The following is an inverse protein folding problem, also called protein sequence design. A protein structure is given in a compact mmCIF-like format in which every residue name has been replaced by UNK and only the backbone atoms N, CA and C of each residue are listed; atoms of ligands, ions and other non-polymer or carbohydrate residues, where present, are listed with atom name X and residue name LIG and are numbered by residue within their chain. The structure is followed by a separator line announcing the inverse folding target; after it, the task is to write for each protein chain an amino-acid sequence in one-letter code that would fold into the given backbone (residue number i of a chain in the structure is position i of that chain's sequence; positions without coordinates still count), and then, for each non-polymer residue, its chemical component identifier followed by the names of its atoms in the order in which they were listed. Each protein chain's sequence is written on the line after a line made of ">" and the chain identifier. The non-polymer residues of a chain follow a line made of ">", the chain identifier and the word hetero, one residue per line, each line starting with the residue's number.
data_IF_125506676651
#
_entry.id   IF_125506676651
#
_cell.length_a   1.000
_cell.length_b   1.000
_cell.length_c   1.000
_cell.angle_alpha   90.00
_cell.angle_beta   90.00
_cell.angle_gamma   90.00
#
_symmetry.space_group_name_H-M   'P 1'
#
loop_
_entity.id
_entity.type
_entity.pdbx_description
1 polymer ?
#
# COMPACT_ATOMS: atom_id res chain seq x y z
N UNK A 1 -10.12 28.81 0.03
CA UNK A 1 -9.29 27.20 0.24
C UNK A 1 -7.65 28.06 1.16
N UNK A 2 -7.94 27.71 1.99
CA UNK A 2 -6.58 27.97 2.65
C UNK A 2 -5.25 27.77 2.11
N UNK A 3 -4.09 29.02 1.36
CA UNK A 3 -2.94 27.95 0.45
C UNK A 3 -2.21 27.06 1.33
N UNK A 4 -1.85 26.11 1.19
CA UNK A 4 -0.95 24.78 1.34
C UNK A 4 0.19 25.61 1.75
N UNK A 5 0.47 25.17 2.49
CA UNK A 5 2.09 25.93 3.55
C UNK A 5 2.91 24.81 3.57
N UNK A 6 3.91 24.58 2.78
CA UNK A 6 4.87 23.49 3.65
C UNK A 6 5.26 23.03 4.75
N UNK A 7 5.69 24.56 5.48
CA UNK A 7 6.55 24.10 6.89
C UNK A 7 5.09 23.98 7.89
N UNK A 8 4.07 24.14 7.31
CA UNK A 8 2.55 24.03 8.59
C UNK A 8 2.12 22.45 8.53
N UNK A 9 1.59 21.43 9.52
CA UNK A 9 1.12 20.54 9.45
C UNK A 9 -0.06 20.72 8.52
N UNK A 10 -0.32 19.82 7.58
CA UNK A 10 -1.89 20.03 6.77
C UNK A 10 -3.04 19.35 7.21
N UNK A 11 -3.33 19.56 8.71
CA UNK A 11 -5.08 19.38 9.28
C UNK A 11 -5.82 19.57 8.58
N UNK A 12 -5.99 20.48 7.36
CA UNK A 12 -7.07 20.81 6.73
C UNK A 12 -6.94 20.38 5.15
N UNK A 13 -6.39 18.90 5.23
CA UNK A 13 -6.28 17.60 4.08
C UNK A 13 -7.65 17.82 4.03
N UNK A 14 -8.00 18.06 2.52
CA UNK A 14 -9.55 17.63 1.99
C UNK A 14 -9.54 16.19 2.17
N UNK A 15 -10.77 16.15 2.78
CA UNK A 15 -11.87 14.64 2.67
C UNK A 15 -11.98 13.99 1.26
N UNK A 16 -12.11 12.88 1.33
CA UNK A 16 -12.26 12.10 0.39
C UNK A 16 -14.31 11.86 0.03
N UNK A 17 -14.39 12.03 -1.26
CA UNK A 17 -14.12 11.94 -2.66
C UNK A 17 -13.72 13.26 -2.52
N UNK A 18 -12.45 13.68 -3.81
CA UNK A 18 -12.16 15.30 -3.88
C UNK A 18 -13.76 15.93 -4.64
N UNK A 19 -13.48 17.01 -4.40
CA UNK A 19 -14.85 17.67 -4.96
C UNK A 19 -14.22 18.26 -6.45
N UNK A 20 -13.69 17.40 -7.04
CA UNK A 20 -13.38 17.73 -8.78
C UNK A 20 -13.93 16.38 -9.84
N UNK A 21 -14.61 16.16 -10.69
CA UNK A 21 -14.40 15.10 -11.70
C UNK A 21 -13.17 14.54 -11.89
N UNK A 22 -13.20 13.12 -11.45
CA UNK A 22 -11.94 12.24 -11.74
C UNK A 22 -12.79 11.54 -12.45
N UNK A 23 -14.08 11.23 -13.27
CA UNK A 23 -14.00 10.08 -14.46
C UNK A 23 -13.99 10.83 -15.74
N UNK A 24 -12.72 11.42 -16.01
CA UNK A 24 -12.76 12.31 -17.09
C UNK A 24 -12.51 11.03 -18.30
N UNK A 25 -12.65 11.33 -19.18
CA UNK A 25 -12.22 10.76 -20.80
C UNK A 25 -10.95 10.04 -20.53
N UNK A 26 -10.00 11.02 -20.13
CA UNK A 26 -8.77 10.24 -20.13
C UNK A 26 -8.22 9.43 -19.34
N UNK A 27 -8.85 9.56 -18.02
CA UNK A 27 -8.97 8.46 -16.68
C UNK A 27 -9.03 7.23 -17.19
N UNK A 28 -10.81 7.57 -17.63
CA UNK A 28 -11.76 6.67 -18.09
C UNK A 28 -11.07 5.60 -19.50
N UNK A 29 -10.30 6.16 -20.35
CA UNK A 29 -9.29 5.48 -21.23
C UNK A 29 -8.47 4.42 -20.59
N UNK A 30 -7.77 5.05 -19.92
CA UNK A 30 -6.22 4.00 -19.55
C UNK A 30 -7.50 3.08 -17.87
N UNK A 31 -8.70 3.56 -17.52
CA UNK A 31 -9.13 2.56 -17.12
C UNK A 31 -9.59 0.86 -17.60
N UNK A 32 -9.48 1.45 -19.05
CA UNK A 32 -10.35 0.14 -20.15
C UNK A 32 -9.24 -0.51 -20.58
N UNK A 33 -7.61 0.38 -20.58
CA UNK A 33 -6.28 -0.48 -20.89
C UNK A 33 -6.50 -1.28 -19.53
N UNK A 34 -6.28 -0.67 -18.70
CA UNK A 34 -5.67 -1.47 -17.46
C UNK A 34 -6.64 -2.55 -17.23
N UNK A 35 -8.01 -2.72 -16.79
CA UNK A 35 -8.95 -3.61 -16.83
C UNK A 35 -8.74 -4.43 -18.05
N UNK A 36 -8.52 -4.63 -19.37
CA UNK A 36 -8.52 -5.66 -20.05
C UNK A 36 -6.79 -6.40 -19.84
N UNK A 37 -5.60 -5.52 -19.01
CA UNK A 37 -4.56 -6.47 -18.85
C UNK A 37 -4.82 -7.34 -17.71
N UNK A 38 -5.52 -6.83 -16.80
CA UNK A 38 -6.04 -7.35 -15.85
C UNK A 38 -6.79 -8.64 -15.58
N UNK A 39 -8.07 -8.55 -16.85
CA UNK A 39 -8.82 -9.20 -17.21
C UNK A 39 -7.92 -10.60 -17.58
N UNK A 40 -6.91 -10.44 -18.86
CA UNK A 40 -6.33 -10.91 -19.19
C UNK A 40 -5.21 -11.87 -18.81
N UNK A 41 -4.67 -11.62 -17.19
CA UNK A 41 -4.00 -11.71 -16.25
C UNK A 41 -4.27 -12.78 -15.25
N UNK A 42 -6.07 -12.12 -15.14
CA UNK A 42 -6.76 -13.57 -14.88
C UNK A 42 -6.75 -14.50 -15.20
N UNK A 43 -7.33 -14.56 -16.54
CA UNK A 43 -7.70 -15.42 -17.40
C UNK A 43 -6.40 -16.68 -17.52
N UNK A 44 -4.95 -15.93 -17.63
CA UNK A 44 -4.24 -16.40 -17.82
C UNK A 44 -3.51 -17.20 -16.48
N UNK A 45 -3.79 -17.12 -15.37
CA UNK A 45 -3.86 -17.42 -14.09
C UNK A 45 -4.46 -18.37 -14.26
N UNK A 46 -5.97 -18.74 -14.59
CA UNK A 46 -6.77 -19.87 -14.79
C UNK A 46 -6.44 -21.12 -15.20
N UNK A 47 -5.66 -20.69 -16.02
CA UNK A 47 -5.27 -22.10 -16.96
C UNK A 47 -4.01 -22.56 -16.22
N UNK A 48 -3.27 -22.29 -15.43
CA UNK A 48 -2.14 -22.98 -14.91
C UNK A 48 -2.57 -24.31 -13.91
N UNK A 49 -1.43 -25.01 -13.85
CA UNK A 49 -2.30 -26.06 -13.54
C UNK A 49 -1.56 -25.89 -11.63
N UNK A 50 -1.18 -25.12 -11.37
CA UNK A 50 -0.89 -24.56 -9.31
C UNK A 50 -0.31 -22.91 -9.59
N UNK A 51 -1.24 -22.29 -9.83
CA UNK A 51 -1.29 -20.82 -10.24
C UNK A 51 -0.53 -20.00 -8.48
N UNK A 52 -0.28 -21.28 -7.60
CA UNK A 52 0.01 -20.72 -6.40
C UNK A 52 1.43 -20.64 -6.23
N UNK A 53 2.14 -21.27 -7.04
CA UNK A 53 3.91 -21.40 -7.04
C UNK A 53 4.37 -19.64 -7.83
N UNK A 54 3.49 -19.55 -9.00
CA UNK A 54 3.63 -18.13 -10.12
C UNK A 54 3.32 -16.98 -8.92
N UNK A 55 2.04 -17.05 -8.01
CA UNK A 55 1.98 -15.68 -7.13
C UNK A 55 2.90 -15.60 -6.13
N UNK A 56 3.37 -16.78 -6.02
CA UNK A 56 4.55 -16.79 -4.67
C UNK A 56 5.57 -15.69 -4.93
N UNK A 57 6.61 -16.37 -6.67
CA UNK A 57 7.23 -15.93 -6.61
C UNK A 57 6.84 -14.52 -7.57
N UNK A 58 5.81 -13.76 -7.77
CA UNK A 58 5.35 -12.45 -8.03
C UNK A 58 5.83 -11.68 -6.58
N UNK A 59 4.56 -12.32 -5.21
CA UNK A 59 4.83 -11.22 -4.20
C UNK A 59 6.43 -11.31 -3.88
N UNK A 60 7.28 -12.37 -4.11
CA UNK A 60 8.43 -11.96 -3.82
C UNK A 60 9.45 -10.52 -4.36
N UNK A 61 9.13 -10.65 -5.67
CA UNK A 61 9.71 -9.64 -6.37
C UNK A 61 8.91 -8.56 -6.40
N UNK A 62 7.24 -8.72 -6.22
CA UNK A 62 6.64 -7.04 -5.80
C UNK A 62 7.55 -6.84 -4.30
N UNK A 63 7.35 -7.33 -3.21
CA UNK A 63 8.21 -7.11 -2.53
C UNK A 63 9.45 -6.46 -2.03
N UNK A 64 10.33 -6.92 -2.88
CA UNK A 64 11.52 -6.11 -3.31
C UNK A 64 11.23 -5.38 -4.09
N UNK A 65 10.84 -4.88 -4.87
CA UNK A 65 10.38 -3.82 -5.97
C UNK A 65 10.13 -2.46 -4.99
N UNK A 66 9.06 -3.08 -4.41
CA UNK A 66 8.73 -1.81 -3.04
C UNK A 66 9.43 -1.30 -2.10
N UNK A 67 9.91 -2.33 -2.01
CA UNK A 67 11.37 -2.07 -0.65
C UNK A 67 12.29 -1.20 -1.70
N UNK A 68 12.92 -1.36 -2.97
CA UNK A 68 13.91 -0.57 -3.23
C UNK A 68 13.37 0.93 -3.43
N UNK A 69 12.17 1.26 -3.84
CA UNK A 69 11.65 2.57 -3.80
C UNK A 69 11.88 3.51 -2.22
N UNK A 70 11.59 2.55 -1.32
CA UNK A 70 12.39 3.09 -0.04
C UNK A 70 14.06 3.11 0.48
N UNK A 71 14.20 2.62 -0.14
CA UNK A 71 16.27 2.20 -0.52
C UNK A 71 16.71 1.21 0.66
N UNK A 72 15.70 0.07 0.72
CA UNK A 72 16.09 -1.04 0.96
C UNK A 72 16.77 -2.01 -0.54
N UNK A 73 17.34 -2.14 0.11
CA UNK A 73 18.30 -2.49 -1.09
C UNK A 73 19.01 -3.95 -0.69
N UNK A 74 18.18 -5.37 -1.52
CA UNK A 74 18.38 -6.81 -1.55
C UNK A 74 18.79 -6.92 -2.81
N UNK A 75 19.33 -8.79 -3.11
CA UNK A 75 19.81 -9.01 -4.64
C UNK A 75 18.68 -10.24 -4.73
N UNK A 76 18.16 -10.95 -5.69
CA UNK A 76 17.39 -11.93 -5.91
C UNK A 76 18.18 -13.61 -5.09
N UNK A 77 19.78 -13.27 -5.28
CA UNK A 77 20.38 -14.67 -4.99
C UNK A 77 20.15 -14.96 -3.31
N UNK A 78 20.45 -13.62 -2.97
CA UNK A 78 19.97 -13.35 -0.86
C UNK A 78 18.61 -13.61 -0.82
N UNK A 79 17.93 -13.01 -1.18
CA UNK A 79 16.16 -13.44 -0.91
C UNK A 79 15.74 -15.04 -1.36
N UNK A 80 16.21 -15.57 -2.51
CA UNK A 80 16.09 -17.19 -2.41
C UNK A 80 17.00 -17.78 -1.24
N UNK A 81 18.05 -17.20 -1.23
CA UNK A 81 18.59 -18.30 -0.14
C UNK A 81 17.69 -17.92 1.13
N UNK A 82 17.33 -16.38 1.85
CA UNK A 82 16.52 -16.34 2.64
C UNK A 82 15.63 -17.17 2.95
N UNK A 83 14.99 -16.95 1.85
CA UNK A 83 13.61 -17.92 1.61
C UNK A 83 13.51 -19.35 1.74
N UNK A 84 14.28 -20.37 1.50
CA UNK A 84 14.43 -21.33 1.45
C UNK A 84 15.68 -22.03 2.62
N UNK A 85 16.23 -20.80 3.86
CA UNK A 85 17.04 -21.30 4.54
C UNK A 85 16.33 -21.31 5.89
N UNK A 86 16.49 -21.76 6.87
CA UNK A 86 15.63 -22.10 7.92
C UNK A 86 16.70 -21.18 9.24
N UNK A 87 17.66 -20.74 8.67
CA UNK A 87 18.83 -19.74 8.86
C UNK A 87 18.58 -18.24 9.31
N UNK A 88 18.38 -18.09 10.30
CA UNK A 88 18.28 -16.56 10.80
C UNK A 88 19.32 -15.64 9.47
N UNK A 89 19.32 -15.09 8.92
CA UNK A 89 19.59 -14.29 7.74
C UNK A 89 19.65 -12.40 8.65
N UNK A 90 21.25 -12.58 8.72
CA UNK A 90 21.77 -11.22 9.87
C UNK A 90 21.85 -9.87 8.66
N UNK A 91 21.31 -9.97 6.90
CA UNK A 91 21.08 -9.12 6.70
C UNK A 91 19.21 -8.19 7.01
N UNK A 92 19.34 -7.12 7.70
CA UNK A 92 18.49 -6.64 7.93
C UNK A 92 17.10 -6.14 6.64
N UNK A 93 17.88 -5.69 5.66
CA UNK A 93 17.03 -5.66 4.07
C UNK A 93 16.37 -6.57 3.79
N UNK A 94 17.20 -7.90 3.66
CA UNK A 94 16.39 -9.01 3.41
C UNK A 94 15.66 -8.97 4.37
N UNK A 95 15.89 -9.13 5.65
CA UNK A 95 14.71 -9.57 6.28
C UNK A 95 13.21 -8.30 6.50
N UNK A 96 13.81 -7.34 5.74
CA UNK A 96 12.46 -6.33 5.93
C UNK A 96 11.93 -6.51 4.45
N UNK A 97 12.52 -6.95 3.36
CA UNK A 97 11.96 -7.59 2.06
C UNK A 97 10.56 -8.98 2.56
N UNK A 98 11.34 -9.63 3.10
CA UNK A 98 10.41 -11.03 3.79
C UNK A 98 9.48 -10.63 4.32
N UNK A 99 9.50 -9.76 5.19
CA UNK A 99 8.27 -9.24 6.55
C UNK A 99 7.19 -8.58 5.19
N UNK A 100 7.50 -7.69 4.38
CA UNK A 100 6.68 -7.66 3.91
C UNK A 100 5.96 -8.36 2.54
N UNK A 101 6.70 -9.09 1.81
CA UNK A 101 5.82 -10.59 1.91
C UNK A 101 4.78 -11.48 2.70
N UNK A 102 5.03 -11.76 3.97
CA UNK A 102 4.30 -11.57 5.01
C UNK A 102 3.37 -10.41 5.21
N UNK A 103 3.52 -9.47 5.11
CA UNK A 103 2.90 -8.38 5.23
C UNK A 103 1.53 -8.74 4.27
N UNK A 104 1.32 -8.85 2.82
CA UNK A 104 1.06 -8.98 2.28
C UNK A 104 0.13 -9.73 2.32
N UNK A 105 0.94 -11.03 2.13
CA UNK A 105 -0.17 -12.35 2.98
C UNK A 105 -1.12 -12.45 3.65
N UNK A 106 -1.07 -11.87 4.93
CA UNK A 106 -1.39 -11.08 6.10
C UNK A 106 -2.77 -10.00 5.58
N UNK A 107 -2.88 -9.16 4.55
CA UNK A 107 -3.69 -8.17 4.66
C UNK A 107 -4.83 -9.44 3.41
N UNK A 108 -4.07 -10.06 2.80
CA UNK A 108 -5.07 -10.81 1.68
C UNK A 108 -5.70 -11.95 2.48
N UNK A 109 -5.27 -12.71 3.66
CA UNK A 109 -5.90 -13.80 4.77
C UNK A 109 -7.24 -12.84 5.52
N UNK A 110 -6.67 -11.89 5.90
CA UNK A 110 -7.90 -10.32 6.45
C UNK A 110 -9.02 -10.24 5.34
N UNK A 111 -8.93 -10.09 4.49
CA UNK A 111 -9.46 -9.35 3.10
C UNK A 111 -10.68 -10.54 3.00
N UNK A 112 -10.50 -12.02 2.95
CA UNK A 112 -10.69 -13.16 2.76
C UNK A 112 -11.54 -13.44 3.71
N UNK A 113 -11.16 -13.17 4.76
CA UNK A 113 -12.29 -13.44 6.42
C UNK A 113 -13.06 -12.30 6.15
N UNK A 114 -13.03 -11.31 6.15
CA UNK A 114 -13.58 -9.50 6.05
C UNK A 114 -13.31 -8.51 5.06
N UNK A 115 -14.08 -8.96 4.02
CA UNK A 115 -13.52 -8.05 2.48
C UNK A 115 -13.85 -6.57 2.67
N UNK A 116 -13.19 -5.63 4.09
CA UNK A 116 -12.98 -4.55 4.37
C UNK A 116 -11.59 -4.03 4.24
N UNK A 117 -11.32 -2.90 4.22
CA UNK A 117 -10.05 -2.43 4.36
C UNK A 117 -10.21 -1.66 5.44
N UNK A 118 -9.31 -1.41 7.11
CA UNK A 118 -9.76 -1.23 7.77
C UNK A 118 -8.65 -0.55 8.20
N UNK A 119 -8.55 0.70 9.64
CA UNK A 119 -7.55 1.31 9.82
C UNK A 119 -6.86 0.19 10.39
N UNK A 120 -7.39 -0.78 11.09
CA UNK A 120 -6.67 -1.93 11.78
C UNK A 120 -6.22 -2.50 11.18
N UNK A 121 -6.59 -3.22 10.17
CA UNK A 121 -5.77 -3.65 8.53
C UNK A 121 -4.71 -3.04 8.47
N UNK A 122 -4.30 -1.45 8.41
CA UNK A 122 -3.33 -1.03 7.55
C UNK A 122 -2.53 -0.97 9.58
N UNK A 123 -2.85 -0.70 10.14
CA UNK A 123 -1.70 -1.06 11.36
C UNK A 123 -1.34 -2.18 11.53
N UNK A 124 -1.88 -3.32 11.36
CA UNK A 124 -1.82 -4.81 11.15
C UNK A 124 -0.58 -5.05 10.41
N UNK A 125 -0.83 -4.32 8.87
CA UNK A 125 0.34 -4.48 8.36
C UNK A 125 1.47 -4.20 8.40
N UNK A 126 1.33 -2.82 8.88
CA UNK A 126 2.95 -2.14 8.96
C UNK A 126 3.50 -2.56 10.00
N UNK A 127 3.23 -2.51 11.15
CA UNK A 127 3.63 -3.70 12.48
C UNK A 127 4.62 -4.95 11.79
N UNK A 128 3.04 -5.83 10.87
CA UNK A 128 3.96 -6.95 10.11
C UNK A 128 5.40 -6.64 9.73
N UNK A 129 5.34 -5.74 8.64
CA UNK A 129 6.89 -5.54 7.51
C UNK A 129 7.77 -4.63 8.69
N UNK A 130 7.38 -3.60 9.61
CA UNK A 130 8.23 -3.08 10.95
C UNK A 130 8.73 -4.25 11.76
N UNK A 131 8.07 -5.31 12.18
CA UNK A 131 8.46 -6.29 13.22
C UNK A 131 8.40 -5.54 15.00
N UNK A 132 7.39 -4.40 14.73
CA UNK A 132 7.35 -3.97 15.76
C UNK A 132 5.50 -3.45 16.26
N UNK A 133 5.55 -3.05 17.37
CA UNK A 133 4.48 -2.05 18.06
C UNK A 133 3.59 -0.79 17.52
N UNK A 134 4.26 -0.65 16.15
CA UNK A 134 3.88 0.72 16.13
C UNK A 134 2.75 1.08 15.67
N UNK A 135 2.20 2.24 15.52
CA UNK A 135 0.51 2.55 15.90
C UNK A 135 0.22 4.31 14.96
N UNK A 136 -0.29 4.93 14.96
CA UNK A 136 -1.11 6.18 14.24
C UNK A 136 0.14 7.08 15.68
N UNK A 137 1.08 8.07 14.71
CA UNK A 137 1.90 8.90 14.74
C UNK A 137 1.12 9.97 15.65
N UNK A 138 1.72 9.71 17.37
CA UNK A 138 1.49 11.11 18.53
C UNK A 138 2.04 12.08 18.42
N UNK A 139 3.09 11.98 18.04
CA UNK A 139 4.69 13.07 18.09
C UNK A 139 4.70 14.05 16.73
N UNK A 140 4.40 15.12 17.05
CA UNK A 140 4.48 15.98 15.87
C UNK A 140 6.30 15.89 15.36
N UNK A 141 6.07 17.35 14.28
CA UNK A 141 7.60 17.13 13.42
C UNK A 141 8.12 16.17 12.42
N UNK A 142 6.98 15.24 12.43
CA UNK A 142 7.18 14.43 10.99
C UNK A 142 7.27 15.40 9.41
N UNK A 143 7.87 15.71 8.68
CA UNK A 143 7.87 16.31 7.74
C UNK A 143 8.68 15.48 6.42
N UNK A 144 8.04 15.28 5.32
CA UNK A 144 9.19 15.07 3.92
C UNK A 144 9.91 16.47 3.33
N UNK A 145 10.84 15.73 3.40
CA UNK A 145 12.50 16.87 3.53
C UNK A 145 13.29 16.58 2.26
N UNK A 146 13.69 17.08 1.23
CA UNK A 146 15.00 17.34 0.13
C UNK A 146 16.53 16.56 0.72
N UNK A 147 16.97 16.47 -0.08
CA UNK A 147 18.21 15.93 0.14
C UNK A 147 19.23 17.45 0.67
N UNK A 148 18.63 18.80 0.43
CA UNK A 148 19.30 19.73 1.17
C UNK A 148 18.72 20.16 1.96
N UNK A 149 17.73 19.77 2.74
CA UNK A 149 17.17 19.94 4.02
C UNK A 149 15.77 20.71 3.81
N UNK A 150 15.31 21.01 3.08
CA UNK A 150 14.00 22.23 2.31
C UNK A 150 12.78 21.08 2.58
N UNK A 151 11.83 21.80 3.62
CA UNK A 151 10.10 21.17 3.61
C UNK A 151 9.71 20.85 2.35
N UNK A 152 9.42 19.92 1.98
CA UNK A 152 8.61 19.73 0.48
C UNK A 152 7.01 19.36 1.29
N UNK A 153 6.55 18.37 2.58
CA UNK A 153 5.73 18.56 2.87
C UNK A 153 5.34 18.31 4.43
N UNK A 154 5.13 18.80 4.78
CA UNK A 154 4.56 18.49 6.59
C UNK A 154 2.63 17.88 6.80
N UNK A 155 2.54 16.70 6.95
CA UNK A 155 2.19 15.89 6.77
C UNK A 155 0.91 16.06 8.07
N UNK A 156 -0.69 15.80 8.15
CA UNK A 156 -0.94 16.03 9.23
C UNK A 156 -0.79 15.52 10.04
N UNK A 157 -1.10 16.47 11.51
CA UNK A 157 -0.71 16.06 12.99
C UNK A 157 -1.54 15.55 13.99
N UNK A 158 -1.31 15.21 14.80
CA UNK A 158 -2.12 15.17 16.06
C UNK A 158 -3.46 13.32 15.79
N UNK A 159 -3.29 13.13 16.84
CA UNK A 159 -4.15 11.32 16.85
C UNK A 159 -5.09 11.59 16.38
N UNK A 160 -6.06 12.19 16.92
CA UNK A 160 -7.72 12.05 16.79
C UNK A 160 -7.52 12.80 14.60
N UNK A 161 -6.73 14.08 14.58
CA UNK A 161 -6.95 14.39 13.32
C UNK A 161 -6.26 13.67 12.15
N UNK A 162 -5.61 12.49 12.31
CA UNK A 162 -4.94 11.22 11.58
C UNK A 162 -6.26 9.89 11.48
N UNK A 163 -6.86 9.75 12.66
CA UNK A 163 -7.35 8.75 13.14
C UNK A 163 -9.04 9.12 11.95
N UNK A 164 -9.51 10.43 11.87
CA UNK A 164 -10.45 10.93 11.24
C UNK A 164 -10.51 11.00 9.88
N UNK A 165 -9.19 11.68 9.44
CA UNK A 165 -8.40 11.28 8.45
C UNK A 165 -8.75 9.45 7.61
N UNK A 166 -8.44 9.11 8.13
CA UNK A 166 -8.02 7.16 8.05
C UNK A 166 -9.43 6.58 8.04
N UNK A 167 -10.26 7.19 9.02
CA UNK A 167 -11.64 7.00 8.81
C UNK A 167 -12.55 7.26 7.88
N UNK A 168 -12.17 8.78 7.54
CA UNK A 168 -12.78 9.09 5.85
C UNK A 168 -12.62 8.08 4.72
N UNK A 169 -10.85 7.94 5.17
CA UNK A 169 -10.51 6.89 3.46
C UNK A 169 -10.65 5.48 3.65
N UNK A 170 -11.04 5.03 4.97
CA UNK A 170 -11.62 3.78 5.46
C UNK A 170 -13.44 3.53 4.79
N UNK A 171 -14.04 4.54 4.87
CA UNK A 171 -15.56 5.09 4.46
C UNK A 171 -15.57 5.31 2.53
N UNK A 172 -14.44 5.79 2.37
CA UNK A 172 -14.39 5.93 0.71
C UNK A 172 -14.01 4.27 0.07
N UNK A 173 -12.97 3.85 1.02
CA UNK A 173 -12.68 3.06 0.24
C UNK A 173 -13.65 1.90 -0.23
N UNK A 174 -14.40 1.59 1.06
CA UNK A 174 -15.05 0.36 1.48
C UNK A 174 -16.62 0.57 0.88
N UNK A 175 -16.73 1.89 0.24
CA UNK A 175 -17.92 2.85 -0.38
C UNK A 175 -18.27 1.91 -1.74
N UNK A 176 -19.03 0.92 -2.13
CA UNK A 176 -19.49 0.15 -3.37
C UNK A 176 -19.82 0.72 -4.35
N UNK A 177 -20.58 2.26 -4.18
CA UNK A 177 -21.08 3.01 -5.08
C UNK A 177 -21.15 4.27 -5.81
N UNK A 178 -19.84 4.48 -5.64
CA UNK A 178 -19.69 6.13 -5.87
C UNK A 178 -18.55 6.41 -7.20
N UNK A 179 -18.08 5.25 -7.66
CA UNK A 179 -17.07 5.47 -8.36
C UNK A 179 -16.55 4.16 -9.41
N UNK A 180 -16.75 4.08 -10.40
CA UNK A 180 -16.79 3.18 -11.92
C UNK A 180 -15.19 2.57 -11.92
N UNK A 181 -14.40 3.21 -11.67
CA UNK A 181 -12.72 3.20 -11.58
C UNK A 181 -13.03 2.00 -10.46
N UNK A 182 -13.82 1.49 -9.44
CA UNK A 182 -13.51 0.45 -8.52
C UNK A 182 -13.41 -0.93 -9.28
N UNK A 183 -13.93 -0.98 -10.60
CA UNK A 183 -15.04 -2.42 -10.86
C UNK A 183 -13.72 -2.79 -11.56
N UNK A 184 -12.28 -2.48 -11.66
CA UNK A 184 -11.07 -2.65 -11.70
C UNK A 184 -10.36 -3.82 -10.96
N UNK A 185 -11.01 -3.81 -9.65
CA UNK A 185 -10.57 -4.73 -8.39
C UNK A 185 -11.69 -5.38 -8.06
N UNK A 186 -12.78 -5.51 -9.17
CA UNK A 186 -14.28 -6.39 -8.65
C UNK A 186 -14.54 -7.61 -9.79
N UNK A 187 -13.69 -7.79 -10.58
CA UNK A 187 -13.58 -9.46 -11.35
C UNK A 187 -13.29 -10.13 -10.54
N UNK A 188 -14.55 -10.56 -9.54
CA UNK A 188 -14.99 -11.93 -9.50
C UNK A 188 -14.95 -12.89 -10.91
#
# INVERSE_FOLDING_TARGET
>A
MSTFDVKKPYNALPLLPPNVDIETKIVLRKTITAGRALAQLNGTLLNLPNPTIFLDTIYLQEAKASSEVENIITTNDQLYKSFVSDKKNEDLATKEVLSYKEALWLGLEELKKKPFITTNLCIKIVQCIKQNNASIRKIPGTALTNNQNDTIYTPPTGEEVIREKLANLEKFINNKSRFNLKRLLLFK
#
